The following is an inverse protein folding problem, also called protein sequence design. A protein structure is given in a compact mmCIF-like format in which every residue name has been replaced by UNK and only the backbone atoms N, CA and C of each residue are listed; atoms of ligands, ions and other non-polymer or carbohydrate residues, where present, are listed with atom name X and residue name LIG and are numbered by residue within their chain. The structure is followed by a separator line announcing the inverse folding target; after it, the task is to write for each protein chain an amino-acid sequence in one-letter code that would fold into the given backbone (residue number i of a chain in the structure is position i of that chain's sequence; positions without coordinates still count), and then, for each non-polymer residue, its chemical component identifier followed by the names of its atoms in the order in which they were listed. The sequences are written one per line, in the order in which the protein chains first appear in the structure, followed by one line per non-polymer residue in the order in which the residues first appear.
data_IF_126166131891
#
_entry.id   IF_126166131891
#
_cell.length_a   1.000
_cell.length_b   1.000
_cell.length_c   1.000
_cell.angle_alpha   90.00
_cell.angle_beta   90.00
_cell.angle_gamma   90.00
#
_symmetry.space_group_name_H-M   'P 1'
#
loop_
_entity.id
_entity.type
_entity.pdbx_description
1 polymer ?
#
# COMPACT_ATOMS: atom_id res chain seq x y z
N UNK A 1 1.41 17.52 -15.20
CA UNK A 1 0.59 18.66 -14.32
C UNK A 1 0.73 18.08 -13.34
N UNK A 2 1.01 18.50 -12.53
CA UNK A 2 1.16 18.56 -11.06
C UNK A 2 -0.57 18.47 -9.86
N UNK A 3 -1.00 17.64 -9.25
CA UNK A 3 -2.45 18.45 -7.97
C UNK A 3 -1.24 17.78 -6.61
N UNK A 4 -1.58 18.70 -5.95
CA UNK A 4 -0.85 19.06 -4.76
C UNK A 4 -1.34 18.80 -3.43
N UNK A 5 -1.60 18.92 -2.34
CA UNK A 5 -2.07 19.34 -1.05
C UNK A 5 -1.87 18.79 0.26
N UNK A 6 -1.64 18.99 1.31
CA UNK A 6 -1.36 18.56 2.28
C UNK A 6 -1.84 18.24 3.76
N UNK A 7 -2.97 17.51 3.30
CA UNK A 7 -4.23 17.17 4.27
C UNK A 7 -3.96 15.93 5.12
N UNK A 8 -3.66 15.34 6.26
CA UNK A 8 -3.46 14.37 7.12
C UNK A 8 -4.58 13.79 7.97
N UNK A 9 -4.26 12.51 8.52
CA UNK A 9 -5.13 12.11 9.06
C UNK A 9 -5.76 12.74 10.88
N UNK A 10 -5.08 13.26 11.45
CA UNK A 10 -4.91 13.40 12.60
C UNK A 10 -5.35 15.12 12.43
N UNK A 11 -5.44 15.77 11.39
CA UNK A 11 -5.79 17.17 11.20
C UNK A 11 -6.99 16.99 12.15
N UNK A 12 -7.22 18.21 13.07
CA UNK A 12 -8.55 18.78 13.77
C UNK A 12 -9.98 18.97 12.08
N UNK A 13 -11.23 18.35 12.55
CA UNK A 13 -11.69 18.59 11.18
C UNK A 13 -12.68 20.03 11.06
N UNK A 14 -11.98 20.88 10.13
CA UNK A 14 -12.82 22.05 9.51
C UNK A 14 -13.72 22.20 8.04
N UNK A 15 -14.73 21.98 8.70
CA UNK A 15 -15.92 21.44 7.87
C UNK A 15 -16.15 22.61 6.56
N UNK A 16 -15.10 23.82 6.82
CA UNK A 16 -14.85 24.80 5.63
C UNK A 16 -13.94 24.75 5.01
N UNK A 17 -13.08 23.69 5.01
CA UNK A 17 -11.99 23.18 3.90
C UNK A 17 -12.11 22.62 2.98
N UNK A 18 -13.19 21.93 3.03
CA UNK A 18 -13.25 20.20 2.36
C UNK A 18 -14.85 20.24 1.96
N UNK A 19 -15.61 20.94 1.49
CA UNK A 19 -16.98 20.77 1.18
C UNK A 19 -17.40 19.68 0.45
N UNK A 20 -16.63 19.25 -0.18
CA UNK A 20 -16.61 17.98 -0.77
C UNK A 20 -16.71 16.52 -0.29
N UNK A 21 -15.97 16.40 0.43
CA UNK A 21 -15.94 15.37 1.43
C UNK A 21 -15.83 15.83 3.06
N UNK A 22 -16.71 16.06 3.30
CA UNK A 22 -16.70 16.38 5.17
C UNK A 22 -16.01 15.16 5.81
N UNK A 23 -15.46 15.44 6.68
CA UNK A 23 -15.36 14.20 7.72
C UNK A 23 -16.62 13.52 8.46
N UNK A 24 -16.29 12.42 8.47
CA UNK A 24 -17.68 11.94 8.72
C UNK A 24 -18.74 12.80 10.09
N UNK A 25 -19.74 13.05 10.04
CA UNK A 25 -20.22 13.88 11.05
C UNK A 25 -20.14 13.54 12.67
N UNK A 26 -19.62 14.55 12.96
CA UNK A 26 -19.07 14.54 14.83
C UNK A 26 -17.88 14.11 14.51
N UNK A 27 -16.56 13.58 13.65
CA UNK A 27 -15.51 12.81 13.97
C UNK A 27 -14.57 14.50 14.25
N UNK A 28 -13.63 14.46 15.13
CA UNK A 28 -12.47 15.36 15.77
C UNK A 28 -11.29 15.55 14.27
N UNK A 29 -11.33 14.10 13.86
CA UNK A 29 -10.59 14.55 12.97
C UNK A 29 -10.59 14.18 11.69
N UNK A 30 -10.02 14.27 10.03
CA UNK A 30 -10.38 14.12 9.21
C UNK A 30 -10.26 12.44 8.89
N UNK A 31 -9.50 11.73 9.79
CA UNK A 31 -9.12 10.59 9.41
C UNK A 31 -7.97 10.08 7.73
N UNK A 32 -7.98 8.89 7.41
CA UNK A 32 -7.01 8.56 6.90
C UNK A 32 -7.78 8.93 5.23
N UNK A 33 -8.63 8.57 4.78
CA UNK A 33 -9.69 8.38 3.97
C UNK A 33 -9.71 9.88 3.82
N UNK A 34 -10.04 10.40 4.27
CA UNK A 34 -10.36 11.87 4.00
C UNK A 34 -9.05 12.60 3.84
N UNK A 35 -7.89 12.38 4.16
CA UNK A 35 -6.65 12.64 3.80
C UNK A 35 -6.25 13.01 2.20
N UNK A 36 -7.03 12.10 1.60
CA UNK A 36 -6.68 11.94 -0.31
C UNK A 36 -6.74 13.21 -0.40
N UNK A 37 -5.25 13.40 -1.38
CA UNK A 37 -5.17 15.20 -2.02
C UNK A 37 -6.23 14.67 -3.71
N UNK A 38 -6.31 13.46 -3.82
CA UNK A 38 -6.99 12.82 -4.80
C UNK A 38 -8.00 11.73 -4.44
N UNK A 39 -9.37 11.43 -4.85
CA UNK A 39 -10.16 10.57 -4.09
C UNK A 39 -10.87 9.99 -5.82
N UNK A 40 -10.55 9.06 -6.05
CA UNK A 40 -11.42 8.68 -7.37
C UNK A 40 -12.71 7.40 -6.74
N UNK A 41 -13.59 7.77 -7.56
CA UNK A 41 -14.74 7.24 -6.55
C UNK A 41 -15.42 6.26 -7.95
N UNK A 42 -15.30 6.73 -9.04
CA UNK A 42 -16.18 6.21 -10.41
C UNK A 42 -15.66 5.06 -10.65
N UNK A 43 -16.29 4.13 -10.84
CA UNK A 43 -16.14 2.94 -11.80
C UNK A 43 -15.49 3.12 -13.16
N UNK A 44 -14.52 2.23 -13.77
CA UNK A 44 -13.97 2.71 -14.75
C UNK A 44 -13.26 3.85 -15.09
N UNK A 45 -13.10 4.85 -13.46
CA UNK A 45 -12.02 6.12 -14.27
C UNK A 45 -10.79 5.29 -14.07
N UNK A 46 -10.54 6.64 -15.06
CA UNK A 46 -9.00 6.25 -15.31
C UNK A 46 -8.35 7.67 -15.59
N UNK A 47 -6.87 7.39 -15.63
CA UNK A 47 -5.67 8.35 -15.36
C UNK A 47 -4.74 8.31 -15.63
N UNK A 48 -4.20 9.72 -16.59
CA UNK A 48 -2.91 9.05 -17.15
C UNK A 48 -1.72 10.16 -16.97
N UNK A 49 -0.61 10.27 -17.32
CA UNK A 49 0.25 10.98 -17.03
C UNK A 49 0.08 12.17 -16.32
N UNK A 50 -0.10 12.19 -15.17
CA UNK A 50 -0.43 13.24 -14.30
C UNK A 50 0.54 12.88 -12.46
N UNK A 51 0.99 13.57 -11.92
CA UNK A 51 1.47 13.60 -10.98
C UNK A 51 0.42 14.24 -9.63
N UNK A 52 0.05 13.14 -8.56
CA UNK A 52 -0.50 13.59 -7.41
C UNK A 52 0.22 13.46 -6.13
N UNK A 53 0.55 14.60 -5.33
CA UNK A 53 1.60 14.44 -3.95
C UNK A 53 0.60 15.07 -3.16
N UNK A 54 0.78 14.35 -1.96
CA UNK A 54 0.80 14.87 -0.44
C UNK A 54 1.85 15.45 -0.32
N UNK A 55 2.13 16.15 0.32
CA UNK A 55 3.28 17.24 0.39
C UNK A 55 3.06 17.51 2.26
N UNK A 56 2.08 16.65 2.55
CA UNK A 56 2.37 17.36 4.28
C UNK A 56 3.74 17.31 5.08
N UNK A 57 4.68 16.17 4.44
CA UNK A 57 6.06 16.29 4.47
C UNK A 57 5.88 15.80 6.28
N UNK A 58 5.46 15.39 6.89
CA UNK A 58 5.42 15.12 8.91
C UNK A 58 5.46 13.76 8.70
N UNK A 59 5.43 12.79 9.52
CA UNK A 59 5.13 11.67 10.19
C UNK A 59 3.86 11.74 10.59
N UNK A 60 3.08 10.53 9.56
CA UNK A 60 1.53 10.78 9.78
C UNK A 60 1.21 10.25 8.70
N UNK A 61 -0.15 9.67 8.76
CA UNK A 61 -0.79 9.13 7.53
C UNK A 61 -1.35 10.51 6.52
N UNK A 62 -1.23 10.27 5.24
CA UNK A 62 -1.30 10.99 4.47
C UNK A 62 -1.07 10.65 3.04
N UNK A 63 -2.78 10.34 2.46
CA UNK A 63 -2.92 10.36 1.63
C UNK A 63 -2.77 11.14 0.19
N UNK A 64 -2.24 10.40 -1.14
CA UNK A 64 -2.14 10.97 -2.12
C UNK A 64 -2.92 11.10 -3.03
N UNK A 65 -3.26 9.44 -3.93
CA UNK A 65 -4.18 8.76 -4.06
C UNK A 65 -5.00 7.87 -3.17
N UNK A 66 -6.42 8.55 -3.26
CA UNK A 66 -7.55 7.01 -3.36
C UNK A 66 -8.34 6.63 -4.02
N UNK A 67 -7.93 5.33 -4.48
CA UNK A 67 -8.99 4.87 -5.49
C UNK A 67 -9.59 3.49 -4.98
N UNK A 68 -11.27 3.74 -4.43
CA UNK A 68 -11.78 3.44 -4.37
C UNK A 68 -13.18 2.28 -5.33
N UNK A 69 -13.39 3.18 -6.26
CA UNK A 69 -13.72 2.62 -7.67
C UNK A 69 -13.53 1.06 -8.44
N UNK A 70 -14.47 0.22 -8.65
CA UNK A 70 -14.48 -0.80 -9.38
C UNK A 70 -13.20 -0.61 -10.78
N UNK A 71 -12.39 -1.42 -11.08
CA UNK A 71 -11.87 -1.31 -12.73
C UNK A 71 -11.53 -0.17 -12.58
N UNK A 72 -10.89 0.95 -12.26
CA UNK A 72 -9.75 1.88 -12.06
C UNK A 72 -8.32 1.35 -13.15
N UNK A 73 -7.77 2.43 -13.80
CA UNK A 73 -6.75 2.42 -14.61
C UNK A 73 -5.89 3.59 -14.55
N UNK A 74 -4.64 3.45 -13.71
CA UNK A 74 -3.81 4.44 -13.80
C UNK A 74 -2.45 4.12 -14.78
N UNK A 75 -2.37 4.63 -15.20
CA UNK A 75 -1.02 4.73 -16.02
C UNK A 75 0.25 6.14 -16.22
N UNK A 76 1.25 5.86 -16.18
CA UNK A 76 2.33 6.77 -16.28
C UNK A 76 1.91 7.96 -15.08
N UNK A 77 1.17 7.81 -13.78
CA UNK A 77 1.21 8.28 -12.93
C UNK A 77 2.39 8.57 -12.11
N UNK A 78 2.37 9.70 -11.36
CA UNK A 78 3.71 9.82 -10.43
C UNK A 78 2.47 10.12 -8.77
N UNK A 79 2.96 8.72 -8.01
CA UNK A 79 1.96 9.07 -6.71
C UNK A 79 3.51 9.68 -5.22
N UNK A 80 3.58 10.51 -5.00
CA UNK A 80 4.37 10.99 -3.80
C UNK A 80 3.77 11.71 -3.01
N UNK A 81 4.77 11.12 -1.71
CA UNK A 81 3.97 10.92 -0.68
C UNK A 81 4.93 10.14 0.57
N UNK A 82 4.87 10.44 2.42
CA UNK A 82 5.09 9.66 2.86
C UNK A 82 4.52 8.14 3.40
N UNK A 83 4.27 8.76 4.63
CA UNK A 83 2.91 7.49 5.12
C UNK A 83 1.55 7.42 4.11
N UNK A 84 1.62 6.06 3.98
CA UNK A 84 0.06 5.86 3.26
C UNK A 84 0.07 6.38 1.97
N UNK A 85 0.77 6.77 1.36
CA UNK A 85 0.54 7.56 -0.12
C UNK A 85 -0.73 6.73 -1.21
N UNK A 86 -0.39 5.56 -1.47
CA UNK A 86 -1.76 4.98 -2.20
C UNK A 86 -2.58 3.95 -1.36
N UNK A 87 -4.07 4.30 -1.35
CA UNK A 87 -4.87 3.92 -0.52
C UNK A 87 -5.86 3.17 -1.75
N UNK A 88 -6.24 1.83 -1.55
CA UNK A 88 -6.85 1.27 -2.38
C UNK A 88 -8.20 0.30 -1.68
N UNK A 89 -9.07 1.43 -1.06
CA UNK A 89 -10.31 0.69 -0.05
C UNK A 89 -11.55 -0.35 -0.76
N UNK A 90 -11.76 -0.85 -0.43
CA UNK A 90 -13.13 -1.42 -1.11
C UNK A 90 -14.54 -0.88 -0.22
N UNK A 91 -15.67 -0.67 -0.70
CA UNK A 91 -16.57 0.16 0.11
C UNK A 91 -16.89 -0.92 1.20
N UNK A 92 -16.96 -1.74 1.16
CA UNK A 92 -17.44 -2.73 1.97
C UNK A 92 -16.64 -4.46 2.00
N UNK A 93 -15.98 -4.90 3.39
CA UNK A 93 -15.04 -6.09 3.46
C UNK A 93 -15.50 -6.97 2.50
N UNK A 94 -16.86 -6.84 1.80
CA UNK A 94 -17.76 -7.88 1.16
C UNK A 94 -17.63 -7.69 -0.68
N UNK A 95 -17.39 -6.06 -0.90
CA UNK A 95 -16.90 -6.08 -2.43
C UNK A 95 -15.48 -6.31 -2.22
N UNK A 96 -15.61 -6.33 -3.71
CA UNK A 96 -14.36 -6.80 -4.92
C UNK A 96 -14.31 -5.52 -5.51
N UNK A 97 -13.24 -5.06 -5.26
CA UNK A 97 -13.10 -3.34 -6.25
C UNK A 97 -11.35 -3.86 -6.79
N UNK A 98 -11.47 -3.29 -7.94
CA UNK A 98 -9.85 -3.54 -8.99
C UNK A 98 -9.46 -2.26 -9.47
N UNK A 99 -7.93 -2.53 -9.26
CA UNK A 99 -7.47 -1.59 -9.61
C UNK A 99 -6.30 -1.93 -10.54
N UNK A 100 -5.76 -1.21 -11.75
CA UNK A 100 -4.19 -1.53 -12.53
C UNK A 100 -3.45 -0.69 -12.72
N UNK A 101 -2.23 -0.55 -12.43
CA UNK A 101 -1.55 0.61 -11.79
C UNK A 101 -0.41 0.12 -13.03
N UNK A 102 -0.16 0.96 -13.98
CA UNK A 102 0.81 0.44 -14.93
C UNK A 102 1.99 1.39 -15.41
N UNK A 103 3.79 1.11 -15.67
CA UNK A 103 4.11 1.93 -15.51
C UNK A 103 4.60 3.25 -15.33
N UNK A 104 4.23 3.07 -13.81
CA UNK A 104 4.12 3.95 -12.72
C UNK A 104 5.01 4.42 -11.90
N UNK A 105 5.26 5.66 -11.03
CA UNK A 105 6.06 6.12 -9.92
C UNK A 105 5.34 6.26 -8.50
N UNK A 106 5.59 4.93 -7.78
CA UNK A 106 4.88 5.51 -6.18
C UNK A 106 6.53 5.33 -5.44
N UNK A 107 5.90 6.42 -4.21
CA UNK A 107 7.23 6.40 -3.40
C UNK A 107 6.14 6.75 -1.54
N UNK A 108 7.17 6.25 -1.07
CA UNK A 108 6.75 6.38 0.35
C UNK A 108 7.46 5.88 1.88
N UNK A 109 7.07 5.99 2.67
CA UNK A 109 7.74 5.42 4.07
C UNK A 109 6.94 4.21 4.72
N UNK A 110 5.69 4.05 4.89
CA UNK A 110 5.11 3.12 5.88
C UNK A 110 3.76 3.03 4.96
N UNK A 111 3.87 1.49 4.62
CA UNK A 111 2.55 1.22 4.70
C UNK A 111 2.19 2.02 3.25
N UNK A 112 2.89 2.53 2.30
CA UNK A 112 2.66 3.47 1.27
C UNK A 112 2.11 3.24 0.13
N UNK A 113 1.69 1.64 0.26
CA UNK A 113 0.38 0.86 -0.66
C UNK A 113 0.18 0.14 0.31
N UNK A 114 -1.32 0.72 0.41
CA UNK A 114 -2.48 -0.01 1.64
C UNK A 114 -4.13 -0.25 1.05
N UNK A 115 -4.51 -1.22 1.49
CA UNK A 115 -6.19 -1.33 1.61
C UNK A 115 -6.79 -2.47 1.29
N UNK A 116 -8.20 -3.28 0.80
CA UNK A 116 -8.35 -4.32 0.42
C UNK A 116 -8.22 -4.59 -0.71
N UNK A 117 -8.21 -4.12 -1.68
CA UNK A 117 -8.89 -4.02 -3.18
C UNK A 117 -7.83 -4.75 -3.34
N UNK A 118 -8.28 -5.57 -4.73
CA UNK A 118 -7.48 -6.49 -5.94
C UNK A 118 -6.72 -5.69 -6.66
N UNK A 119 -4.92 -5.35 -6.70
CA UNK A 119 -4.65 -4.08 -7.46
C UNK A 119 -3.58 -5.21 -8.24
N UNK A 120 -3.56 -4.88 -9.40
CA UNK A 120 -2.05 -5.19 -10.24
C UNK A 120 -0.47 -3.79 -10.60
N UNK A 121 -0.07 -3.43 -10.07
CA UNK A 121 1.46 -2.87 -10.21
C UNK A 121 2.08 -3.40 -11.47
N UNK A 122 1.84 -2.88 -12.32
CA UNK A 122 2.80 -3.59 -13.40
C UNK A 122 3.85 -2.67 -13.92
N UNK A 123 5.09 -3.00 -14.17
CA UNK A 123 6.14 -2.41 -14.58
C UNK A 123 6.77 -1.07 -13.92
N UNK A 124 6.03 -1.05 -12.53
CA UNK A 124 6.24 0.40 -12.03
C UNK A 124 7.20 0.33 -10.94
N UNK A 125 7.74 1.45 -10.77
CA UNK A 125 8.61 1.84 -9.70
C UNK A 125 8.47 2.07 -8.52
N UNK A 126 8.92 1.90 -7.54
CA UNK A 126 7.97 1.59 -6.05
C UNK A 126 9.59 2.11 -5.09
N UNK A 127 9.63 3.44 -4.48
CA UNK A 127 10.72 4.11 -4.42
C UNK A 127 10.53 4.37 -2.78
N UNK A 128 11.17 3.78 -1.72
CA UNK A 128 11.20 3.89 -0.24
C UNK A 128 12.14 5.05 0.42
N UNK A 129 11.33 5.51 0.94
CA UNK A 129 11.55 6.89 1.69
C UNK A 129 12.67 6.74 2.79
N UNK A 130 13.87 6.92 3.32
CA UNK A 130 14.34 6.82 4.07
C UNK A 130 13.88 8.05 5.16
N UNK A 131 12.45 7.82 6.36
CA UNK A 131 12.27 8.38 7.21
C UNK A 131 12.87 7.22 8.76
N UNK A 132 11.99 6.28 8.49
CA UNK A 132 12.18 5.17 9.66
C UNK A 132 12.29 4.14 8.81
N UNK A 133 12.66 3.03 9.93
CA UNK A 133 12.75 1.29 8.84
C UNK A 133 10.79 1.41 9.58
N UNK A 134 10.40 0.18 7.64
CA UNK A 134 9.24 0.29 7.97
C UNK A 134 8.93 -0.40 6.80
N UNK A 135 7.72 -0.68 6.47
CA UNK A 135 6.76 -1.61 5.14
C UNK A 135 6.75 -1.35 4.42
N UNK A 136 6.61 -0.85 2.85
CA UNK A 136 6.05 -1.01 1.32
C UNK A 136 4.40 -1.00 1.08
N UNK A 137 4.15 -2.34 1.63
CA UNK A 137 2.97 -3.27 1.62
C UNK A 137 2.14 -3.21 2.32
N UNK A 138 0.87 -2.83 2.80
CA UNK A 138 -0.37 -2.98 3.86
C UNK A 138 -1.16 -3.43 3.00
N UNK A 139 -1.56 -4.99 2.59
CA UNK A 139 -2.77 -5.36 2.36
C UNK A 139 -3.65 -5.29 3.28
N UNK A 140 -4.88 -5.72 3.20
CA UNK A 140 -6.40 -5.85 4.14
C UNK A 140 -7.29 -6.54 3.29
N UNK A 141 -7.05 -7.73 2.67
CA UNK A 141 -7.53 -8.50 1.44
C UNK A 141 -8.62 -8.90 2.56
N UNK A 142 -9.85 -9.00 2.04
CA UNK A 142 -11.15 -9.57 3.06
C UNK A 142 -10.71 -11.47 2.65
N UNK A 143 -11.24 -11.51 3.48
CA UNK A 143 -10.63 -13.12 4.26
C UNK A 143 -11.16 -13.95 2.78
N UNK A 144 -12.46 -13.74 2.23
CA UNK A 144 -13.04 -14.20 0.57
C UNK A 144 -13.04 -14.02 0.07
N UNK A 145 -11.70 -12.81 -0.62
CA UNK A 145 -11.16 -12.56 -1.89
C UNK A 145 -10.55 -13.35 -1.91
N UNK A 146 -10.15 -14.26 -3.48
CA UNK A 146 -8.88 -14.77 -4.38
C UNK A 146 -7.92 -14.18 -4.28
N UNK A 147 -7.80 -12.89 -4.30
CA UNK A 147 -6.88 -12.05 -5.03
C UNK A 147 -6.36 -10.60 -4.57
N UNK A 148 -5.76 -9.99 -3.94
CA UNK A 148 -5.06 -9.09 -3.08
C UNK A 148 -4.34 -8.26 -4.00
N UNK A 149 -2.92 -7.64 -3.62
CA UNK A 149 -2.20 -6.75 -4.37
C UNK A 149 -1.25 -7.80 -5.02
N UNK A 150 -0.69 -7.66 -6.65
CA UNK A 150 0.49 -8.16 -6.99
C UNK A 150 1.20 -7.24 -7.54
N UNK A 151 2.58 -7.11 -6.83
CA UNK A 151 3.66 -6.26 -7.90
C UNK A 151 4.55 -6.90 -8.80
N UNK A 152 4.28 -6.87 -10.21
CA UNK A 152 4.76 -7.67 -11.15
C UNK A 152 5.37 -6.89 -12.27
N UNK A 153 6.96 -7.33 -12.63
CA UNK A 153 7.86 -6.27 -13.85
C UNK A 153 8.38 -5.05 -13.36
N UNK A 154 8.43 -4.92 -11.91
CA UNK A 154 8.58 -3.84 -10.98
C UNK A 154 10.04 -3.90 -10.61
N UNK A 155 10.38 -2.27 -10.38
CA UNK A 155 11.70 -2.10 -9.68
C UNK A 155 11.24 -1.41 -8.55
N UNK A 156 11.82 -1.95 -7.01
CA UNK A 156 11.93 -1.68 -6.12
C UNK A 156 12.68 -1.01 -5.41
N UNK A 157 12.45 0.19 -5.48
CA UNK A 157 14.33 1.19 -5.31
C UNK A 157 13.85 1.86 -3.43
N UNK A 158 15.36 2.64 -3.36
CA UNK A 158 15.00 3.46 -2.07
C UNK A 158 15.60 4.75 -2.68
N UNK A 159 16.04 5.84 -1.99
CA UNK A 159 16.14 7.31 -1.89
C UNK A 159 18.05 7.13 -1.95
N UNK A 160 18.47 7.76 -2.19
CA UNK A 160 20.43 7.49 -2.61
C UNK A 160 20.74 7.72 -1.16
N UNK A 161 21.67 7.07 -1.06
CA UNK A 161 22.01 6.92 0.84
C UNK A 161 21.34 6.29 1.65
N UNK A 162 20.11 5.54 1.31
CA UNK A 162 19.41 4.37 2.24
C UNK A 162 20.19 3.25 2.13
N UNK A 163 20.37 3.07 4.14
CA UNK A 163 21.54 1.92 4.28
C UNK A 163 20.45 0.27 4.00
N UNK A 164 21.18 -0.86 3.84
CA UNK A 164 21.08 -2.06 3.35
C UNK A 164 20.21 -2.49 4.08
N UNK A 165 18.94 -3.43 4.03
CA UNK A 165 18.26 -4.57 5.09
C UNK A 165 17.92 -3.37 6.78
N UNK A 166 16.91 -2.57 6.02
CA UNK A 166 16.35 -1.36 6.75
C UNK A 166 14.61 -1.59 6.45
N UNK A 167 14.07 -2.20 5.41
CA UNK A 167 12.63 -2.12 4.99
C UNK A 167 12.31 -3.26 4.82
N UNK A 168 11.36 -3.63 5.14
CA UNK A 168 10.37 -4.46 4.49
C UNK A 168 9.58 -4.75 3.63
N UNK A 169 9.33 -5.92 3.08
CA UNK A 169 8.25 -5.48 1.73
C UNK A 169 6.74 -5.38 1.88
N UNK A 170 6.25 -6.29 3.18
CA UNK A 170 4.93 -5.31 3.77
C UNK A 170 4.93 -6.33 4.87
N UNK A 171 3.38 -6.59 5.46
CA UNK A 171 2.46 -6.50 6.10
C UNK A 171 1.16 -6.86 6.21
N UNK A 172 0.55 -7.54 6.87
CA UNK A 172 -1.24 -7.47 6.85
C UNK A 172 -1.66 -6.43 7.40
N UNK A 173 -2.50 -5.82 7.17
CA UNK A 173 -3.59 -5.11 7.69
C UNK A 173 -4.72 -5.73 8.70
N UNK A 174 -4.69 -6.10 9.48
CA UNK A 174 -5.21 -6.50 10.16
C UNK A 174 -6.62 -5.75 10.54
N UNK A 175 -7.54 -5.03 9.67
CA UNK A 175 -7.98 -4.14 10.03
C UNK A 175 -9.37 -4.13 10.78
N UNK A 176 -9.65 -5.12 11.13
CA UNK A 176 -10.63 -5.32 12.40
C UNK A 176 -10.05 -4.96 13.84
N UNK A 177 -11.44 -4.34 14.60
CA UNK A 177 -10.74 -4.33 15.62
C UNK A 177 -10.71 -5.00 16.54
N UNK A 178 -10.26 -5.38 17.30
CA UNK A 178 -10.09 -6.35 18.92
C UNK A 178 -9.73 -7.58 18.80
N UNK A 179 -10.03 -8.47 18.02
CA UNK A 179 -9.61 -10.20 17.68
C UNK A 179 -9.63 -10.06 16.15
N UNK A 180 -8.10 -10.94 15.62
CA UNK A 180 -8.13 -11.27 14.50
C UNK A 180 -8.53 -13.03 14.19
N UNK A 181 -9.44 -13.14 13.73
CA UNK A 181 -9.96 -14.68 13.22
C UNK A 181 -9.64 -15.15 11.85
N UNK A 182 -9.24 -15.91 11.61
CA UNK A 182 -8.61 -16.73 10.69
C UNK A 182 -10.25 -16.92 9.40
N UNK A 183 -9.82 -16.57 8.51
CA UNK A 183 -11.23 -16.93 7.46
C UNK A 183 -12.24 -15.99 7.49
N UNK A 184 -12.36 -15.14 8.45
CA UNK A 184 -13.36 -14.23 8.96
C UNK A 184 -12.43 -12.54 8.86
N UNK A 185 -11.83 -12.45 9.56
CA UNK A 185 -11.27 -10.81 9.44
C UNK A 185 -10.29 -10.49 8.21
N UNK A 186 -10.36 -9.71 7.28
CA UNK A 186 -9.24 -9.14 6.77
C UNK A 186 -7.93 -9.46 7.06
N UNK A 187 -7.19 -9.85 6.29
CA UNK A 187 -6.11 -10.63 6.20
C UNK A 187 -4.90 -10.10 4.99
N UNK A 188 -3.68 -9.99 5.16
CA UNK A 188 -3.27 -9.74 4.26
C UNK A 188 -2.76 -10.46 2.68
N UNK A 189 -3.26 -10.30 1.43
CA UNK A 189 -2.62 -11.30 0.07
C UNK A 189 -1.67 -10.13 -0.30
N UNK A 190 -0.57 -10.50 -0.86
CA UNK A 190 0.04 -10.00 -1.61
C UNK A 190 1.50 -10.54 -2.17
N UNK A 191 1.36 -10.37 -3.36
CA UNK A 191 2.80 -11.43 -4.21
C UNK A 191 3.44 -10.47 -4.69
N UNK A 192 4.85 -10.49 -4.35
CA UNK A 192 5.89 -9.81 -5.01
C UNK A 192 6.92 -10.89 -6.00
N UNK A 193 6.24 -10.40 -7.67
CA UNK A 193 7.35 -11.64 -8.63
C UNK A 193 8.32 -10.63 -9.65
N UNK A 194 8.57 -11.39 -10.30
CA UNK A 194 9.30 -11.25 -11.50
C UNK A 194 9.87 -9.63 -11.18
N UNK A 195 10.46 -9.08 -10.53
CA UNK A 195 10.73 -7.69 -9.77
C UNK A 195 12.18 -7.73 -9.48
N UNK A 196 12.61 -6.53 -9.78
CA UNK A 196 13.90 -6.06 -9.10
C UNK A 196 13.98 -5.94 -7.65
N UNK A 197 14.77 -5.85 -7.00
CA UNK A 197 14.31 -5.09 -5.28
C UNK A 197 15.49 -5.01 -4.87
N UNK A 198 16.11 -3.75 -4.57
CA UNK A 198 17.14 -3.10 -3.90
C UNK A 198 17.43 -3.63 -2.49
N UNK A 199 18.94 -2.91 -2.08
CA UNK A 199 19.67 -3.90 -1.41
C UNK A 199 19.09 -3.35 0.23
N UNK A 200 17.93 -2.01 0.22
CA UNK A 200 17.30 -1.86 1.46
C UNK A 200 15.74 -2.63 2.12
N UNK A 201 16.07 -3.72 1.23
CA UNK A 201 14.95 -4.60 1.70
C UNK A 201 15.61 -5.77 2.62
N UNK A 202 15.32 -5.92 3.53
CA UNK A 202 15.64 -7.12 4.80
C UNK A 202 15.42 -8.27 3.92
N UNK A 203 16.32 -9.23 3.81
CA UNK A 203 15.97 -10.78 2.83
C UNK A 203 15.21 -11.52 4.00
N UNK A 204 16.04 -11.15 5.27
CA UNK A 204 16.12 -12.45 6.54
C UNK A 204 14.35 -11.93 7.10
N UNK A 205 13.66 -11.05 6.91
CA UNK A 205 12.60 -10.94 7.19
C UNK A 205 11.67 -10.15 6.12
N UNK A 206 11.47 -9.82 4.61
CA UNK A 206 10.67 -9.54 4.08
C UNK A 206 9.29 -9.12 4.63
N UNK A 207 8.63 -9.90 5.27
CA UNK A 207 7.27 -10.01 5.80
C UNK A 207 7.54 -9.96 7.09
N UNK A 208 6.69 -8.61 7.62
CA UNK A 208 6.88 -8.95 9.44
C UNK A 208 5.02 -8.88 9.92
N UNK A 209 4.95 -9.11 11.14
CA UNK A 209 3.67 -8.80 12.41
C UNK A 209 2.96 -7.99 11.64
N UNK A 210 1.86 -8.37 11.63
CA UNK A 210 0.35 -7.50 11.09
C UNK A 210 0.72 -5.97 11.76
N UNK A 211 0.18 -4.93 10.94
CA UNK A 211 -0.25 -3.80 11.60
C UNK A 211 -1.55 -3.81 12.58
N UNK A 212 -2.25 -2.94 13.64
CA UNK A 212 -3.17 -3.25 14.20
C UNK A 212 -3.36 -4.02 15.57
N UNK A 213 -3.28 -5.38 15.01
CA UNK A 213 -2.95 -6.44 16.05
C UNK A 213 -1.88 -6.48 16.66
N UNK A 214 -0.76 -6.10 15.96
CA UNK A 214 0.75 -6.67 16.18
C UNK A 214 0.83 -8.28 16.36
N UNK A 215 -0.18 -9.36 15.16
CA UNK A 215 -0.32 -10.51 15.05
C UNK A 215 1.15 -10.93 14.54
N UNK A 216 1.85 -11.90 15.24
CA UNK A 216 2.91 -12.33 14.03
C UNK A 216 2.78 -12.68 12.67
N UNK A 217 3.91 -12.24 11.94
CA UNK A 217 3.59 -13.15 10.43
C UNK A 217 3.63 -14.15 10.99
N UNK A 218 3.03 -15.42 9.95
CA UNK A 218 3.02 -16.40 9.67
C UNK A 218 2.50 -17.18 8.43
N UNK A 219 3.30 -17.88 7.80
CA UNK A 219 3.60 -18.16 6.21
C UNK A 219 2.02 -19.22 5.63
N UNK A 220 1.93 -19.88 6.61
CA UNK A 220 0.74 -20.31 6.66
C UNK A 220 -0.87 -20.08 6.94
N UNK A 221 -0.80 -18.56 7.37
CA UNK A 221 -1.86 -17.77 7.13
C UNK A 221 -2.01 -16.65 6.40
N UNK A 222 -1.30 -15.70 6.79
CA UNK A 222 -0.94 -14.71 5.56
C UNK A 222 -1.12 -15.00 4.19
N UNK A 223 -1.29 -14.73 3.30
CA UNK A 223 -1.24 -15.02 1.72
C UNK A 223 0.07 -14.16 1.07
N UNK A 224 1.40 -13.83 1.84
CA UNK A 224 2.33 -12.95 1.31
C UNK A 224 3.39 -13.29 0.33
N UNK A 225 3.47 -13.39 -0.16
CA UNK A 225 4.54 -14.33 -1.15
C UNK A 225 5.47 -13.60 -1.95
N UNK A 226 6.94 -14.04 -2.19
CA UNK A 226 7.78 -14.02 -3.30
C UNK A 226 7.72 -14.76 -4.55
N UNK A 227 8.07 -14.35 -5.52
CA UNK A 227 8.65 -15.36 -6.45
C UNK A 227 9.24 -15.20 -7.88
N UNK A 228 10.34 -15.27 -8.15
CA UNK A 228 11.25 -14.47 -9.46
C UNK A 228 12.00 -13.46 -9.59
N UNK A 229 12.04 -13.46 -7.98
CA UNK A 229 12.63 -11.65 -7.84
C UNK A 229 14.25 -11.72 -8.51
N UNK A 230 14.56 -10.76 -8.47
CA UNK A 230 15.93 -10.47 -8.66
C UNK A 230 16.39 -9.59 -7.71
N UNK A 231 18.11 -8.97 -7.91
CA UNK A 231 18.06 -8.01 -7.19
C UNK A 231 19.19 -8.53 -5.67
N UNK A 232 19.60 -7.55 -4.86
CA UNK A 232 20.44 -7.55 -3.76
C UNK A 232 19.07 -7.90 -2.42
N UNK A 233 17.83 -7.22 -2.46
CA UNK A 233 17.19 -7.23 -1.61
C UNK A 233 15.91 -8.17 -2.03
N UNK A 234 16.30 -9.78 -3.07
CA UNK A 234 15.21 -10.50 -3.24
C UNK A 234 15.43 -11.79 -2.04
N UNK A 235 14.53 -12.04 -1.78
CA UNK A 235 14.67 -13.26 -1.37
C UNK A 235 15.39 -14.53 -2.13
N UNK A 236 16.02 -15.47 -1.48
CA UNK A 236 16.60 -16.26 -2.37
C UNK A 236 15.32 -17.63 -2.82
N UNK A 237 15.65 -18.11 -4.30
CA UNK A 237 14.26 -18.55 -4.72
C UNK A 237 13.93 -20.12 -4.26
N UNK A 238 15.24 -20.57 -3.13
CA UNK A 238 14.66 -21.91 -3.00
C UNK A 238 14.10 -21.55 -1.04
N UNK A 239 13.13 -20.46 -1.14
CA UNK A 239 12.56 -20.66 -0.04
C UNK A 239 12.94 -19.92 1.38
N UNK A 240 14.18 -19.95 1.05
CA UNK A 240 14.84 -19.89 2.27
C UNK A 240 14.08 -18.20 3.41
N UNK A 241 13.57 -17.52 3.55
CA UNK A 241 13.39 -16.08 4.02
C UNK A 241 11.91 -16.27 4.74
N UNK A 242 11.26 -17.18 4.88
CA UNK A 242 9.97 -16.74 5.70
C UNK A 242 8.81 -16.60 4.89
N UNK A 243 8.74 -16.51 3.39
CA UNK A 243 8.06 -16.65 2.23
C UNK A 243 8.16 -18.28 1.62
N UNK A 244 6.85 -18.35 1.60
CA UNK A 244 6.35 -19.67 1.40
C UNK A 244 6.46 -19.61 -0.14
N UNK A 245 7.20 -20.23 -1.46
CA UNK A 245 7.52 -20.47 -2.90
C UNK A 245 5.41 -20.62 -3.36
N UNK A 246 5.06 -19.92 -3.64
CA UNK A 246 3.41 -19.84 -4.72
C UNK A 246 3.43 -21.39 -4.88
N UNK A 247 2.62 -21.82 -4.39
CA UNK A 247 2.28 -23.61 -4.52
C UNK A 247 2.05 -23.42 -6.40
#
# INVERSE_FOLDING_TARGET
VEIVFNNYASKPTDTSVNPCKPPSAGAATYGTSASATFAAFAPGFQLKNLTIANDFGADGQAVALMAQGDQQVFENVRLLGLQDTFYIPSPTTLNVTRAYVKDSYIEGTTDFIFGRATVVLDGCTLNYKMVKPNTLLAPSTAAKNMYGMLVINSTLTADPGTADNVAHLGRAWDESVGCYQLGVSPNGQAVVRDSVIGSFLKVSAPWIAAATTARAFDGTENRLWEYNNSGPGAAPSDGAAGAPDMP
#
